data_IF_359992008320
#
_entry.id   IF_359992008320
#
_cell.length_a   1.000
_cell.length_b   1.000
_cell.length_c   1.000
_cell.angle_alpha   90.00
_cell.angle_beta   90.00
_cell.angle_gamma   90.00
#
_symmetry.space_group_name_H-M   'P 1'
#
loop_
_entity.id
_entity.type
_entity.pdbx_description
1 polymer ?
#
# COMPACT_ATOMS: atom_id res chain seq x y z
N UNK A 1 6.43 11.38 -12.92
CA UNK A 1 5.83 10.39 -11.45
C UNK A 1 6.78 9.43 -11.58
N UNK A 2 7.16 9.11 -10.39
CA UNK A 2 8.17 7.98 -10.08
C UNK A 2 7.27 6.91 -8.98
N UNK A 3 7.68 5.55 -9.23
CA UNK A 3 7.16 4.36 -8.80
C UNK A 3 8.57 4.00 -8.01
N UNK A 4 8.80 3.82 -6.78
CA UNK A 4 9.43 3.06 -6.18
C UNK A 4 8.68 1.73 -5.54
N UNK A 5 9.45 0.12 -5.86
CA UNK A 5 8.71 -0.71 -5.15
C UNK A 5 9.59 -0.86 -3.73
N UNK A 6 8.76 -0.75 -2.58
CA UNK A 6 9.20 -0.96 -1.31
C UNK A 6 9.48 -2.40 -1.11
N UNK A 7 8.86 -3.13 -1.35
CA UNK A 7 9.13 -4.52 -1.56
C UNK A 7 8.17 -5.40 -2.05
N UNK A 8 8.87 -6.76 -2.56
CA UNK A 8 8.51 -7.43 -3.67
C UNK A 8 8.31 -9.00 -2.94
N UNK A 9 8.53 -9.47 -1.69
CA UNK A 9 8.13 -10.64 -1.22
C UNK A 9 6.77 -11.02 -1.10
N UNK A 10 6.54 -12.47 -0.54
CA UNK A 10 5.27 -12.96 -0.87
C UNK A 10 5.05 -12.87 1.00
N UNK A 11 3.64 -13.18 1.70
CA UNK A 11 3.46 -12.37 2.94
C UNK A 11 4.48 -12.49 3.80
N UNK A 12 5.44 -13.72 4.20
CA UNK A 12 6.44 -13.97 4.99
C UNK A 12 8.14 -13.16 4.52
N UNK A 13 7.44 -12.63 3.68
CA UNK A 13 9.46 -12.28 2.98
C UNK A 13 10.04 -13.39 2.30
N UNK A 14 11.59 -12.62 2.52
CA UNK A 14 12.50 -14.15 1.67
C UNK A 14 13.82 -13.45 2.43
N UNK A 15 14.32 -13.94 3.15
CA UNK A 15 14.13 -15.46 3.90
C UNK A 15 12.67 -15.27 4.64
N UNK A 16 12.19 -16.65 4.36
CA UNK A 16 11.23 -17.04 5.54
C UNK A 16 11.88 -16.96 7.27
N UNK A 17 11.18 -16.98 8.31
CA UNK A 17 11.91 -17.36 9.20
C UNK A 17 12.53 -18.55 9.47
N UNK A 18 13.57 -18.37 9.91
CA UNK A 18 14.84 -19.64 10.01
C UNK A 18 15.67 -19.79 9.32
N UNK A 19 15.92 -18.82 8.43
CA UNK A 19 16.98 -18.49 7.08
C UNK A 19 16.73 -19.37 6.25
N UNK A 20 15.39 -19.55 5.72
CA UNK A 20 14.89 -20.53 4.46
C UNK A 20 14.70 -19.50 3.60
N UNK A 21 15.66 -19.72 2.62
CA UNK A 21 15.76 -19.11 1.30
C UNK A 21 14.86 -19.81 0.17
N UNK A 22 14.68 -20.90 0.27
CA UNK A 22 13.92 -21.75 -0.70
C UNK A 22 14.99 -22.20 -2.09
N UNK A 23 15.09 -21.80 -3.04
CA UNK A 23 15.65 -21.59 -4.45
C UNK A 23 16.84 -20.24 -4.39
N UNK A 24 16.17 -19.73 -3.78
CA UNK A 24 16.95 -18.37 -3.76
C UNK A 24 18.29 -18.00 -3.66
N UNK A 25 19.38 -17.94 -3.98
CA UNK A 25 20.46 -17.48 -3.88
C UNK A 25 19.99 -16.82 -2.72
N UNK A 26 21.05 -16.78 -1.49
CA UNK A 26 21.43 -15.80 -0.20
C UNK A 26 22.14 -14.69 -0.38
N UNK A 27 23.42 -15.02 -1.48
CA UNK A 27 24.53 -14.09 -1.75
C UNK A 27 24.12 -12.79 -2.45
N UNK A 28 22.55 -13.21 -3.42
CA UNK A 28 22.41 -12.20 -4.50
C UNK A 28 21.48 -11.13 -3.31
N UNK A 29 21.98 -9.51 -3.41
CA UNK A 29 21.13 -8.92 -2.58
C UNK A 29 19.34 -8.68 -2.75
N UNK A 30 19.10 -8.69 -3.97
CA UNK A 30 17.70 -8.93 -4.88
C UNK A 30 17.02 -9.99 -4.34
N UNK A 31 17.36 -10.98 -3.57
CA UNK A 31 16.79 -11.80 -3.08
C UNK A 31 16.08 -11.79 -1.56
N UNK A 32 16.89 -10.50 -0.81
CA UNK A 32 16.57 -10.28 0.52
C UNK A 32 14.95 -9.77 -0.15
N UNK A 33 13.97 -10.15 0.34
CA UNK A 33 12.92 -8.98 -0.13
C UNK A 33 11.76 -8.69 1.11
N UNK A 34 11.59 -7.72 1.84
CA UNK A 34 10.30 -7.34 2.31
C UNK A 34 9.47 -7.41 2.00
N UNK A 35 7.90 -7.43 2.46
CA UNK A 35 6.34 -7.74 2.29
C UNK A 35 6.04 -6.85 1.09
N UNK A 36 4.98 -6.95 0.38
CA UNK A 36 4.86 -6.09 -1.21
C UNK A 36 3.98 -4.73 -0.70
N UNK A 37 4.89 -4.05 -1.00
CA UNK A 37 4.25 -2.22 -0.97
C UNK A 37 5.25 -1.93 -2.30
N UNK A 38 4.47 -0.57 -2.59
CA UNK A 38 4.71 0.50 -3.83
C UNK A 38 4.57 1.85 -3.01
N UNK A 39 5.49 2.97 -3.49
CA UNK A 39 5.13 4.15 -3.19
C UNK A 39 5.28 4.77 -4.96
N UNK A 40 4.25 5.31 -5.17
CA UNK A 40 4.06 6.69 -5.93
C UNK A 40 3.86 8.05 -6.29
N UNK A 41 4.99 8.63 -7.02
CA UNK A 41 5.07 9.93 -6.25
C UNK A 41 5.25 11.14 -7.61
N UNK A 42 4.58 12.07 -7.52
CA UNK A 42 4.91 12.96 -8.05
C UNK A 42 5.73 14.23 -7.61
N UNK A 43 5.73 15.51 -8.24
CA UNK A 43 6.45 16.90 -7.84
C UNK A 43 5.76 17.56 -6.25
N UNK A 44 4.22 16.86 -6.28
CA UNK A 44 3.37 17.56 -4.88
C UNK A 44 2.48 16.37 -4.19
N UNK A 45 2.93 15.02 -4.85
CA UNK A 45 2.08 14.11 -4.23
C UNK A 45 2.69 13.00 -3.78
N UNK A 46 2.88 12.19 -2.33
CA UNK A 46 3.39 11.04 -1.48
C UNK A 46 1.87 10.30 -2.22
N UNK A 47 2.43 9.32 -2.46
CA UNK A 47 1.06 8.18 -2.03
C UNK A 47 1.76 6.74 -1.96
N UNK A 48 1.38 5.74 -0.34
CA UNK A 48 1.84 4.56 -0.21
C UNK A 48 0.47 3.85 -0.45
N UNK A 49 0.98 2.79 -1.28
CA UNK A 49 0.34 1.74 -0.88
C UNK A 49 0.76 0.81 -0.30
N UNK A 50 -0.52 -0.06 0.71
CA UNK A 50 0.25 -1.05 1.67
C UNK A 50 0.40 -0.21 2.97
N UNK A 51 -0.05 -0.80 4.23
CA UNK A 51 1.20 -0.39 5.13
C UNK A 51 1.88 -1.67 5.84
N UNK A 52 2.99 -2.47 4.80
CA UNK A 52 3.46 -3.88 5.50
C UNK A 52 3.92 -3.66 6.85
N UNK A 53 4.10 -5.16 7.35
CA UNK A 53 5.29 -4.81 8.91
C UNK A 53 6.60 -3.93 8.50
N UNK A 54 6.86 -4.32 7.33
CA UNK A 54 8.59 -4.24 7.18
C UNK A 54 8.03 -2.29 6.25
N UNK A 55 7.24 -1.49 6.63
CA UNK A 55 7.07 -0.63 6.44
C UNK A 55 8.25 0.86 7.09
N UNK A 56 8.47 0.86 7.83
CA UNK A 56 8.84 1.41 8.86
C UNK A 56 10.61 1.11 8.07
N UNK A 57 11.36 0.62 7.87
CA UNK A 57 12.46 -0.04 7.20
C UNK A 57 11.94 0.47 6.15
N UNK A 58 10.93 0.31 5.09
CA UNK A 58 10.71 0.78 3.77
C UNK A 58 11.09 1.86 3.79
N UNK A 59 10.57 3.04 4.32
CA UNK A 59 10.26 4.15 4.27
C UNK A 59 11.52 5.02 4.61
N UNK A 60 12.01 4.11 5.68
CA UNK A 60 13.78 4.67 6.10
C UNK A 60 14.35 4.53 4.60
N UNK A 61 14.76 3.91 4.08
CA UNK A 61 15.08 3.11 2.73
C UNK A 61 14.53 3.96 1.75
N UNK A 62 13.48 4.79 1.88
CA UNK A 62 12.81 5.57 0.78
C UNK A 62 13.76 7.05 1.48
N UNK A 63 14.16 7.00 2.11
CA UNK A 63 14.23 8.64 2.72
C UNK A 63 12.91 9.45 2.32
N UNK A 64 12.15 8.78 3.36
CA UNK A 64 10.32 9.32 3.42
C UNK A 64 9.71 9.48 5.07
N UNK A 65 9.46 10.52 5.34
CA UNK A 65 8.88 11.08 6.65
C UNK A 65 7.36 11.25 6.34
N UNK A 66 6.93 11.70 5.40
CA UNK A 66 5.68 12.40 5.01
C UNK A 66 5.28 11.69 4.21
N UNK A 67 3.79 11.51 3.91
CA UNK A 67 2.79 10.92 2.69
C UNK A 67 1.95 11.72 3.34
N UNK A 68 0.91 11.96 1.86
CA UNK A 68 0.00 12.60 1.42
C UNK A 68 -1.66 11.73 1.29
N UNK A 69 -1.24 10.12 0.96
CA UNK A 69 -2.40 9.17 1.41
C UNK A 69 -1.50 8.00 1.24
N UNK A 70 -2.37 7.46 2.00
CA UNK A 70 -2.35 5.80 2.25
C UNK A 70 -3.05 5.32 1.64
N UNK A 71 -3.27 4.33 0.52
CA UNK A 71 -4.24 3.17 -0.06
C UNK A 71 -3.98 1.61 0.60
N UNK A 72 -5.12 1.00 0.65
CA UNK A 72 -4.96 -0.42 1.01
C UNK A 72 -5.53 -1.20 0.05
N UNK A 73 -4.44 -2.02 -0.35
CA UNK A 73 -5.32 -3.45 -1.89
C UNK A 73 -6.50 -3.74 -0.64
N UNK A 74 -5.73 -4.71 0.19
CA UNK A 74 -7.22 -5.32 1.13
C UNK A 74 -6.60 -5.66 2.63
N UNK A 75 -7.07 -6.62 3.60
CA UNK A 75 -6.83 -5.98 4.75
C UNK A 75 -5.91 -7.62 5.89
N UNK A 76 -5.23 -8.06 4.56
CA UNK A 76 -4.44 -9.01 4.96
C UNK A 76 -2.91 -8.42 6.21
N UNK A 77 -2.46 -9.18 6.64
CA UNK A 77 -1.85 -8.82 7.87
C UNK A 77 -0.20 -7.75 6.90
N UNK A 78 0.74 -9.05 6.22
CA UNK A 78 1.29 -8.42 5.42
C UNK A 78 1.22 -7.31 4.63
N UNK A 79 -0.13 -6.87 4.16
CA UNK A 79 -0.54 -5.31 4.17
C UNK A 79 -1.01 -4.34 4.96
N UNK A 80 -1.20 -4.82 6.41
CA UNK A 80 -1.48 -3.76 7.39
C UNK A 80 -1.05 -3.59 8.68
N UNK A 81 0.02 -5.13 9.16
CA UNK A 81 0.11 -4.84 10.19
C UNK A 81 1.36 -3.81 10.54
N UNK A 82 1.85 -2.93 9.68
CA UNK A 82 2.64 -2.01 9.95
C UNK A 82 1.92 -1.10 9.97
N UNK A 83 1.19 -0.64 10.95
CA UNK A 83 -0.19 0.69 10.26
C UNK A 83 -0.30 1.16 11.52
N UNK A 84 0.68 1.09 12.73
CA UNK A 84 1.19 1.57 13.45
C UNK A 84 2.23 2.69 13.27
N UNK A 85 3.49 2.17 13.04
CA UNK A 85 4.49 3.24 11.90
C UNK A 85 4.29 4.69 11.34
N UNK A 86 2.85 4.45 10.97
CA UNK A 86 2.06 5.99 10.66
C UNK A 86 1.79 6.65 11.46
N UNK A 87 2.40 6.59 12.99
CA UNK A 87 2.31 7.59 14.07
C UNK A 87 3.38 7.82 13.49
N UNK A 88 4.69 7.85 12.79
CA UNK A 88 5.63 8.42 13.03
C UNK A 88 5.45 9.51 11.70
N UNK A 89 4.59 9.06 10.69
CA UNK A 89 4.04 9.74 9.40
C UNK A 89 3.40 11.15 10.24
N UNK A 90 2.59 10.78 10.95
CA UNK A 90 1.66 11.73 11.70
C UNK A 90 2.80 13.08 12.34
N UNK A 91 3.50 12.03 12.82
CA UNK A 91 3.91 13.53 13.73
C UNK A 91 5.07 14.58 12.49
N UNK A 92 5.53 13.91 11.67
CA UNK A 92 6.38 14.66 10.59
C UNK A 92 5.39 15.57 10.43
N UNK A 93 4.06 14.76 9.93
CA UNK A 93 2.95 15.74 9.24
C UNK A 93 1.92 16.89 10.08
N UNK A 94 2.36 16.97 11.55
CA UNK A 94 1.47 17.27 12.31
C UNK A 94 0.02 17.10 12.15
N UNK A 95 -0.53 16.24 11.76
CA UNK A 95 -1.90 15.78 11.30
C UNK A 95 -2.21 14.64 10.82
N UNK A 96 -3.72 14.05 10.68
CA UNK A 96 -3.75 12.75 10.31
C UNK A 96 -3.22 12.47 9.23
N UNK A 97 -3.16 11.51 8.58
CA UNK A 97 -2.43 11.03 7.23
C UNK A 97 -3.75 10.36 6.81
N UNK A 98 -4.15 10.63 5.66
CA UNK A 98 -5.24 10.78 4.69
C UNK A 98 -5.42 9.16 4.72
N UNK A 99 -5.66 8.07 4.66
CA UNK A 99 -5.99 6.58 4.11
C UNK A 99 -7.34 6.15 3.64
N UNK A 100 -7.10 5.79 2.64
CA UNK A 100 -8.10 5.47 2.03
C UNK A 100 -8.69 3.69 1.85
N UNK A 101 -9.56 3.44 2.24
CA UNK A 101 -10.21 2.00 1.32
C UNK A 101 -11.60 2.23 1.58
N UNK A 102 -11.70 0.70 0.20
CA UNK A 102 -13.33 0.22 0.31
C UNK A 102 -14.06 -0.44 1.69
N UNK A 103 -15.12 0.22 1.62
CA UNK A 103 -15.90 0.51 3.16
C UNK A 103 -15.44 -1.42 4.01
N UNK A 104 -15.57 -2.25 3.06
CA UNK A 104 -15.17 -3.84 3.84
C UNK A 104 -13.61 -3.47 4.53
N UNK A 105 -12.32 -3.61 3.62
CA UNK A 105 -11.57 -3.06 4.40
C UNK A 105 -11.01 -2.23 4.94
N UNK A 106 -11.56 -0.95 5.22
CA UNK A 106 -11.67 0.23 5.99
C UNK A 106 -12.81 -0.76 7.62
N UNK A 107 -13.48 -1.45 7.19
CA UNK A 107 -13.72 -1.80 8.87
C UNK A 107 -13.14 -2.98 9.34
N UNK A 108 -12.70 -3.61 8.09
CA UNK A 108 -12.02 -4.80 9.42
C UNK A 108 -10.28 -4.16 9.84
N UNK A 109 -10.09 -3.08 9.56
CA UNK A 109 -8.76 -2.25 9.69
C UNK A 109 -9.47 -1.60 10.94
N UNK A 110 -10.52 -0.51 10.92
CA UNK A 110 -10.94 -0.16 12.03
C UNK A 110 -11.31 -1.14 13.47
N UNK A 111 -11.99 -2.36 12.78
CA UNK A 111 -12.16 -3.03 13.89
C UNK A 111 -10.77 -3.62 14.68
N UNK A 112 -9.43 -3.77 13.89
CA UNK A 112 -8.07 -4.42 14.64
C UNK A 112 -7.38 -3.36 15.44
N UNK A 113 -7.37 -1.81 14.66
CA UNK A 113 -6.64 -0.96 14.90
C UNK A 113 -7.45 0.56 15.53
N UNK A 114 -8.52 0.14 15.99
CA UNK A 114 -9.53 1.39 16.23
C UNK A 114 -9.02 2.31 16.75
N UNK A 115 -7.40 2.30 17.85
CA UNK A 115 -6.92 3.86 18.60
C UNK A 115 -6.28 4.45 17.13
N UNK A 116 -5.62 3.84 16.04
CA UNK A 116 -5.33 4.52 14.54
C UNK A 116 -6.27 5.56 14.22
N UNK A 117 -7.41 5.33 14.20
CA UNK A 117 -8.92 6.07 13.31
C UNK A 117 -9.11 6.82 14.27
N UNK A 118 -9.65 6.10 15.54
CA UNK A 118 -10.66 7.06 16.41
C UNK A 118 -9.77 7.48 17.59
N UNK A 119 -8.42 7.38 17.43
CA UNK A 119 -7.63 7.78 19.06
C UNK A 119 -7.98 6.85 20.36
N UNK A 120 -7.44 7.08 21.27
CA UNK A 120 -7.46 6.29 22.74
C UNK A 120 -6.77 7.21 23.56
N UNK A 121 -7.28 7.61 24.87
CA UNK A 121 -7.18 7.63 25.90
C UNK A 121 -5.67 9.13 25.88
N UNK A 122 -5.91 9.84 24.90
CA UNK A 122 -4.87 11.35 24.69
C UNK A 122 -4.51 11.31 23.79
N UNK A 123 -4.54 10.15 23.18
CA UNK A 123 -3.40 10.06 21.74
C UNK A 123 -4.52 10.52 20.90
N UNK A 124 -4.56 10.81 19.70
CA UNK A 124 -4.82 11.28 18.45
C UNK A 124 -5.24 10.15 17.84
N UNK A 125 -5.60 10.28 16.96
CA UNK A 125 -6.11 9.46 15.60
C UNK A 125 -4.50 10.02 14.91
N UNK A 126 -4.44 8.91 13.95
CA UNK A 126 -3.04 9.17 13.20
C UNK A 126 -3.69 9.20 11.99
N UNK A 127 -4.71 8.45 11.43
CA UNK A 127 -5.03 8.27 10.27
C UNK A 127 -6.36 8.84 10.13
N UNK A 128 -6.77 10.10 8.92
CA UNK A 128 -8.01 10.35 8.75
C UNK A 128 -8.63 9.37 7.17
N UNK A 129 -9.70 8.93 8.05
CA UNK A 129 -10.24 7.96 6.97
C UNK A 129 -10.91 8.34 5.77
N UNK A 130 -10.85 8.08 4.77
CA UNK A 130 -12.09 8.53 3.29
C UNK A 130 -12.15 7.48 2.60
N UNK A 131 -12.98 7.63 1.75
CA UNK A 131 -14.09 6.83 1.43
C UNK A 131 -12.79 6.30 0.00
N UNK A 132 -12.70 5.38 -0.29
CA UNK A 132 -12.11 5.15 -1.91
C UNK A 132 -13.32 4.93 -2.85
N UNK A 133 -13.07 6.30 -3.65
CA UNK A 133 -13.95 6.24 -5.09
C UNK A 133 -13.05 5.39 -5.83
N UNK A 134 -14.03 5.25 -6.85
CA UNK A 134 -13.66 4.14 -8.33
C UNK A 134 -12.56 4.80 -8.97
N UNK A 135 -12.48 6.26 -9.34
CA UNK A 135 -11.74 7.05 -9.82
C UNK A 135 -11.72 8.25 -9.07
N UNK A 136 -10.83 8.61 -9.02
CA UNK A 136 -10.34 9.71 -7.70
C UNK A 136 -8.95 10.52 -8.27
N UNK A 137 -8.79 11.72 -7.72
CA UNK A 137 -7.54 12.66 -7.31
C UNK A 137 -7.31 12.28 -5.90
N UNK A 138 -5.84 11.93 -5.90
CA UNK A 138 -5.39 11.91 -4.67
C UNK A 138 -4.02 13.14 -5.15
N UNK A 139 -3.91 14.37 -4.18
CA UNK A 139 -3.16 15.52 -4.75
C UNK A 139 -3.28 15.79 -6.28
N UNK A 140 -2.29 15.71 -6.61
CA UNK A 140 -2.32 15.82 -8.08
C UNK A 140 -2.16 14.70 -9.38
N UNK A 141 -2.58 13.17 -8.53
CA UNK A 141 -2.30 11.62 -9.34
C UNK A 141 -3.27 11.22 -9.37
N UNK A 142 -4.14 10.90 -10.60
CA UNK A 142 -5.28 10.38 -10.70
C UNK A 142 -5.20 8.91 -10.26
N UNK A 143 -5.72 8.28 -9.22
CA UNK A 143 -6.02 7.23 -8.84
C UNK A 143 -7.21 6.45 -9.21
N UNK A 144 -7.10 5.19 -9.69
CA UNK A 144 -8.24 4.31 -10.10
C UNK A 144 -8.02 2.80 -9.62
N UNK A 145 -9.09 2.31 -9.41
CA UNK A 145 -8.84 0.95 -8.60
C UNK A 145 -9.75 -0.11 -9.62
N UNK A 146 -9.30 -1.24 -9.56
CA UNK A 146 -10.42 -2.61 -10.29
C UNK A 146 -10.41 -3.89 -9.34
N UNK A 147 -11.42 -4.24 -9.06
CA UNK A 147 -11.66 -5.69 -8.01
C UNK A 147 -10.99 -6.77 -7.89
N UNK A 148 -10.50 -7.28 -8.01
CA UNK A 148 -9.43 -8.61 -8.28
C UNK A 148 -9.95 -10.08 -7.52
N UNK A 149 -9.95 -11.26 -7.87
CA UNK A 149 -10.17 -11.84 -7.26
C UNK A 149 -8.94 -12.82 -6.25
N UNK A 150 -9.08 -12.65 -4.97
CA UNK A 150 -8.09 -13.30 -4.57
C UNK A 150 -8.67 -14.35 -3.39
N UNK A 151 -8.34 -15.70 -3.93
CA UNK A 151 -9.67 -16.73 -2.93
C UNK A 151 -10.62 -16.54 -2.67
N UNK A 152 -11.24 -16.52 -1.71
CA UNK A 152 -12.55 -16.47 -1.05
C UNK A 152 -13.17 -14.70 -0.77
N UNK A 153 -11.76 -13.80 -1.10
CA UNK A 153 -12.11 -12.61 -1.01
C UNK A 153 -11.27 -11.84 -2.36
N UNK A 154 -11.66 -10.36 -1.86
CA UNK A 154 -10.95 -9.15 -3.34
C UNK A 154 -9.69 -8.50 -2.84
N UNK A 155 -9.02 -8.48 -3.48
CA UNK A 155 -8.18 -7.38 -3.38
C UNK A 155 -8.07 -6.01 -4.35
N UNK A 156 -7.53 -5.30 -4.59
CA UNK A 156 -7.47 -4.02 -5.43
C UNK A 156 -6.53 -3.73 -6.32
N UNK A 157 -6.41 -4.06 -7.75
CA UNK A 157 -5.42 -2.82 -7.90
C UNK A 157 -5.62 -1.74 -8.86
N UNK A 158 -4.33 -1.13 -8.93
CA UNK A 158 -4.64 0.31 -8.59
C UNK A 158 -3.92 0.65 -10.37
N UNK A 159 -4.58 1.54 -10.97
CA UNK A 159 -3.81 2.83 -11.66
C UNK A 159 -3.54 3.87 -11.55
N UNK A 160 -2.25 4.61 -11.67
CA UNK A 160 -2.10 5.91 -11.40
C UNK A 160 -1.83 6.57 -13.07
N UNK A 161 -2.33 7.41 -13.04
CA UNK A 161 -2.04 8.91 -14.22
C UNK A 161 -1.82 9.49 -13.58
N UNK A 162 -0.68 10.30 -14.28
CA UNK A 162 -0.03 11.75 -14.01
C UNK A 162 0.59 12.43 -15.35
N UNK A 163 0.50 13.50 -15.99
CA UNK A 163 1.06 14.00 -17.02
C UNK A 163 1.31 12.99 -17.61
N UNK A 164 0.24 12.63 -18.12
CA UNK A 164 0.27 11.53 -19.71
C UNK A 164 1.04 10.36 -19.36
N UNK A 165 1.30 9.95 -18.30
CA UNK A 165 2.03 8.80 -17.72
C UNK A 165 1.15 7.69 -16.96
N UNK A 166 1.70 6.43 -17.03
CA UNK A 166 0.38 5.54 -16.25
C UNK A 166 1.26 4.31 -15.70
N UNK A 167 0.81 4.01 -14.15
CA UNK A 167 1.60 3.08 -13.57
C UNK A 167 0.35 1.99 -13.18
N UNK A 168 0.65 0.67 -13.60
CA UNK A 168 -0.48 -0.01 -13.08
C UNK A 168 0.41 -1.29 -11.79
N UNK A 169 -0.57 -1.38 -10.64
CA UNK A 169 -0.12 -2.19 -9.86
C UNK A 169 -1.26 -3.15 -9.26
N UNK A 170 -1.08 -4.32 -9.54
CA UNK A 170 -1.75 -5.48 -9.14
C UNK A 170 -0.74 -6.93 -8.40
N UNK A 171 -1.34 -6.47 -7.41
CA UNK A 171 -0.81 -7.62 -6.50
C UNK A 171 -2.14 -8.64 -5.62
N UNK A 172 -1.77 -10.11 -5.53
CA UNK A 172 -2.74 -10.88 -4.80
C UNK A 172 -4.08 -10.98 -5.37
N UNK A 173 -3.73 -11.54 -6.56
CA UNK A 173 -4.88 -12.26 -7.05
C UNK A 173 -4.66 -13.35 -7.76
N UNK A 174 -6.24 -14.10 -7.86
CA UNK A 174 -5.61 -15.65 -8.20
C UNK A 174 -6.18 -16.03 -9.51
N UNK A 175 -7.21 -14.99 -10.72
CA UNK A 175 -7.40 -14.72 -11.83
C UNK A 175 -7.37 -13.36 -12.05
N UNK A 176 -6.96 -13.59 -13.69
CA UNK A 176 -7.12 -12.57 -14.72
C UNK A 176 -8.97 -11.95 -15.30
N UNK A 177 -9.12 -11.08 -15.01
CA UNK A 177 -10.31 -10.63 -14.99
C UNK A 177 -10.72 -9.53 -16.59
N UNK A 178 -11.50 -9.55 -16.90
CA UNK A 178 -11.96 -9.38 -18.26
C UNK A 178 -11.88 -6.97 -17.56
N UNK A 179 -12.13 -6.88 -16.22
CA UNK A 179 -12.15 -5.67 -15.69
C UNK A 179 -10.72 -5.13 -15.64
N UNK A 180 -9.80 -6.03 -15.22
CA UNK A 180 -8.60 -6.32 -15.00
C UNK A 180 -8.01 -5.94 -16.23
N UNK A 181 -8.09 -6.71 -17.16
CA UNK A 181 -7.46 -6.00 -18.67
C UNK A 181 -7.64 -5.10 -19.34
N UNK A 182 -9.32 -4.19 -19.14
CA UNK A 182 -9.74 -3.45 -19.34
C UNK A 182 -8.62 -2.07 -18.51
N UNK A 183 -8.90 -1.74 -17.06
CA UNK A 183 -7.98 -1.17 -15.90
C UNK A 183 -6.61 -0.92 -16.77
N UNK A 184 -5.39 -2.18 -17.17
CA UNK A 184 -4.18 -2.43 -16.90
C UNK A 184 -4.08 -2.17 -18.94
N UNK A 185 -4.70 -1.63 -19.49
CA UNK A 185 -5.03 -1.60 -21.02
C UNK A 185 -4.18 -0.33 -21.22
N UNK A 186 -2.53 -0.51 -22.49
CA UNK A 186 -2.29 0.19 -22.24
C UNK A 186 -1.35 1.22 -21.22
N UNK A 187 -1.14 0.57 -20.21
CA UNK A 187 -0.13 1.05 -18.92
C UNK A 187 0.84 1.08 -19.49
N UNK A 188 1.49 2.11 -19.15
CA UNK A 188 2.96 2.10 -19.30
C UNK A 188 4.26 1.11 -18.52
N UNK A 189 4.15 1.51 -17.20
CA UNK A 189 4.49 0.45 -16.24
C UNK A 189 3.36 -0.84 -15.64
#
# INVERSE_FOLDING_TARGET
>A
MKLRILGCGTSSGVPRIGNDWGDCDPEDPRNRRTRASIMVESAATCILVDTTPDMRQQLLDADRSVLDAILWTHDHADHCHGIDDVRQVFHARRSPVPGYAVAETMAQLRQRFSYVFDGRDGYPPTVETHVLHKDMLLGDIRARYVVQPHGNIFSLGFRFDWNGKSIGYSTDFHEVTSDMLDMFAAVDI
#
